data_IF_450907543286
#
_entry.id   IF_450907543286
#
_cell.length_a   1.000
_cell.length_b   1.000
_cell.length_c   1.000
_cell.angle_alpha   90.00
_cell.angle_beta   90.00
_cell.angle_gamma   90.00
#
_symmetry.space_group_name_H-M   'P 1'
#
loop_
_entity.id
_entity.type
_entity.pdbx_description
1 polymer ?
#
# COMPACT_ATOMS: atom_id res chain seq x y z
N UNK A 1 -21.45 -6.35 4.56
CA UNK A 1 -20.93 -6.71 3.86
C UNK A 1 -19.36 -5.34 3.63
N UNK A 2 -19.68 -4.20 3.43
CA UNK A 2 -19.36 -3.21 3.02
C UNK A 2 -18.48 -2.70 4.07
N UNK A 3 -18.85 -2.68 6.04
CA UNK A 3 -18.08 -2.80 6.89
C UNK A 3 -16.59 -3.35 7.02
N UNK A 4 -17.12 -4.50 6.77
CA UNK A 4 -16.11 -5.92 6.49
C UNK A 4 -14.61 -4.64 6.06
N UNK A 5 -15.19 -4.92 4.23
CA UNK A 5 -14.25 -4.46 3.63
C UNK A 5 -13.57 -3.11 3.67
N UNK A 6 -14.16 -2.17 4.59
CA UNK A 6 -13.63 -1.09 5.08
C UNK A 6 -12.96 -0.87 6.40
N UNK A 7 -12.52 -2.06 7.15
CA UNK A 7 -11.82 -2.14 8.24
C UNK A 7 -10.94 -2.87 7.57
N UNK A 8 -10.71 -4.01 6.61
CA UNK A 8 -10.26 -4.64 5.81
C UNK A 8 -8.99 -3.91 5.19
N UNK A 9 -9.49 -2.76 4.52
CA UNK A 9 -8.45 -1.47 4.52
C UNK A 9 -7.77 -0.71 4.48
N UNK A 10 -7.98 -0.77 6.57
CA UNK A 10 -7.46 0.28 7.06
C UNK A 10 -6.58 -0.40 8.10
N UNK A 11 -5.41 0.35 8.19
CA UNK A 11 -4.33 -0.60 8.39
C UNK A 11 -3.89 0.39 10.44
N UNK A 12 -3.90 -0.15 10.59
CA UNK A 12 -3.33 0.38 12.35
C UNK A 12 -1.43 -0.35 12.65
N UNK A 13 -0.87 0.42 13.05
CA UNK A 13 0.24 0.01 13.89
C UNK A 13 -0.35 0.05 15.34
N UNK A 14 -0.09 -1.23 15.97
CA UNK A 14 -0.17 -1.28 17.55
C UNK A 14 1.22 -1.82 18.31
N UNK A 15 1.12 -0.98 19.56
CA UNK A 15 2.40 -1.58 20.08
C UNK A 15 1.89 -2.12 21.19
N UNK A 16 2.39 -3.57 21.35
CA UNK A 16 2.01 -4.11 22.73
C UNK A 16 3.60 -4.60 23.60
N UNK A 17 3.02 -4.37 24.87
CA UNK A 17 3.98 -3.93 25.77
C UNK A 17 3.93 -4.90 27.56
N UNK A 18 4.82 -5.13 27.95
CA UNK A 18 5.16 -5.88 29.71
C UNK A 18 4.45 -7.13 29.04
N UNK A 19 3.29 -7.94 29.98
CA UNK A 19 3.39 -9.28 29.58
C UNK A 19 2.56 -9.66 27.89
N UNK A 20 2.40 -8.57 27.14
CA UNK A 20 1.78 -8.82 25.65
C UNK A 20 3.05 -8.33 25.05
N UNK A 21 3.74 -8.23 25.07
CA UNK A 21 5.37 -8.14 24.24
C UNK A 21 5.41 -8.65 23.09
N UNK A 22 4.31 -9.47 22.56
CA UNK A 22 4.22 -10.53 21.30
C UNK A 22 2.40 -10.24 21.04
N UNK A 23 2.83 -9.08 19.67
CA UNK A 23 1.44 -8.90 18.93
C UNK A 23 1.12 -10.66 18.59
N UNK A 24 2.11 -11.63 17.63
CA UNK A 24 2.09 -12.81 17.55
C UNK A 24 0.91 -13.64 18.68
N UNK A 25 1.42 -13.78 19.73
CA UNK A 25 0.82 -14.39 20.92
C UNK A 25 -0.34 -13.85 21.30
N UNK A 26 -0.78 -12.93 21.21
CA UNK A 26 -1.84 -12.12 21.08
C UNK A 26 -3.19 -12.51 19.88
N UNK A 27 -2.25 -12.38 18.68
CA UNK A 27 -2.93 -12.45 17.45
C UNK A 27 -3.40 -14.19 17.65
N UNK A 28 -2.46 -15.27 17.86
CA UNK A 28 -2.85 -16.24 17.74
C UNK A 28 -3.57 -16.80 18.98
N UNK A 29 -3.59 -16.22 19.92
CA UNK A 29 -5.06 -16.45 21.43
C UNK A 29 -6.19 -16.28 21.03
N UNK A 30 -6.55 -14.94 20.16
CA UNK A 30 -7.36 -14.13 20.17
C UNK A 30 -7.86 -14.74 18.01
N UNK A 31 -6.93 -15.65 17.63
CA UNK A 31 -7.47 -15.83 16.01
C UNK A 31 -7.10 -17.20 16.44
N UNK A 32 -7.73 -18.63 16.37
CA UNK A 32 -7.32 -19.82 15.87
C UNK A 32 -7.18 -20.16 14.25
N UNK A 33 -6.30 -19.17 13.32
CA UNK A 33 -5.37 -19.29 12.49
C UNK A 33 -6.24 -18.36 11.62
N UNK A 34 -5.13 -17.35 10.54
CA UNK A 34 -3.98 -17.63 10.11
C UNK A 34 -2.92 -16.37 9.76
N UNK A 35 -1.93 -16.41 10.32
CA UNK A 35 -1.26 -14.80 10.63
C UNK A 35 -0.02 -14.63 9.76
N UNK A 36 -1.54 -13.98 8.34
CA UNK A 36 -0.30 -13.99 6.81
C UNK A 36 0.25 -12.55 6.78
N UNK A 37 -0.14 -11.65 7.97
CA UNK A 37 0.42 -10.21 7.58
C UNK A 37 0.69 -9.13 9.03
N UNK A 38 1.82 -10.00 9.25
CA UNK A 38 2.33 -8.82 10.67
C UNK A 38 3.62 -8.36 10.04
N UNK A 39 3.15 -7.36 9.53
CA UNK A 39 4.75 -6.33 9.39
C UNK A 39 5.31 -5.93 10.68
N UNK A 40 6.45 -6.48 11.57
CA UNK A 40 6.99 -5.67 12.67
C UNK A 40 7.91 -4.89 11.65
N UNK A 41 7.76 -3.64 12.29
CA UNK A 41 8.34 -2.42 12.72
C UNK A 41 8.85 -2.11 13.45
N UNK A 42 10.65 -2.28 13.55
CA UNK A 42 11.65 -1.65 14.12
C UNK A 42 10.88 -0.30 14.73
N UNK A 43 11.37 0.53 15.92
CA UNK A 43 11.11 1.53 16.48
C UNK A 43 11.83 1.35 17.34
N UNK A 44 12.00 3.00 18.11
CA UNK A 44 12.74 3.40 19.13
C UNK A 44 11.73 4.39 20.23
N UNK A 45 11.96 3.76 21.55
CA UNK A 45 10.88 4.62 22.79
C UNK A 45 11.38 5.89 22.81
N UNK A 46 10.66 6.60 23.93
CA UNK A 46 11.32 7.98 23.91
C UNK A 46 12.48 8.36 24.76
N UNK A 47 13.31 6.86 25.54
CA UNK A 47 13.90 6.56 26.30
C UNK A 47 15.40 6.16 25.37
N UNK A 48 15.20 6.21 23.94
CA UNK A 48 16.25 5.42 23.17
C UNK A 48 15.91 4.16 23.37
N UNK A 49 15.24 3.06 23.72
CA UNK A 49 15.42 1.83 23.78
C UNK A 49 14.72 1.06 22.32
N UNK A 50 15.41 -0.36 22.07
CA UNK A 50 14.79 -0.87 20.47
C UNK A 50 12.88 -1.14 21.29
N UNK A 51 12.19 -0.63 20.78
CA UNK A 51 11.14 -1.10 20.69
C UNK A 51 9.94 -2.04 19.37
N UNK A 52 9.03 -2.20 19.05
CA UNK A 52 8.34 -3.07 18.08
C UNK A 52 6.79 -2.53 17.87
N UNK A 53 6.75 -1.96 16.61
CA UNK A 53 5.56 -1.73 16.11
C UNK A 53 4.27 -2.98 15.36
N UNK A 54 3.48 -3.38 15.31
CA UNK A 54 3.31 -4.08 14.40
C UNK A 54 2.30 -3.62 13.17
N UNK A 55 2.35 -3.80 12.28
CA UNK A 55 1.10 -3.38 11.02
C UNK A 55 -0.16 -4.60 11.55
N UNK A 56 -1.29 -4.25 11.65
CA UNK A 56 -2.17 -4.86 11.63
C UNK A 56 -3.64 -4.13 10.97
N UNK A 57 -4.53 -4.97 10.33
CA UNK A 57 -5.78 -4.26 9.82
C UNK A 57 -6.73 -4.01 10.44
N UNK A 58 -7.95 -3.67 10.22
CA UNK A 58 -9.42 -3.16 10.73
C UNK A 58 -10.22 -4.18 11.76
N UNK A 59 -9.76 -5.43 10.99
CA UNK A 59 -10.11 -6.82 11.77
C UNK A 59 -9.94 -6.90 12.63
N UNK A 60 -7.82 -7.08 12.94
CA UNK A 60 -7.09 -7.42 13.67
C UNK A 60 -7.48 -6.39 14.70
N UNK A 61 -7.69 -5.22 14.94
CA UNK A 61 -7.76 -4.46 15.56
C UNK A 61 -8.79 -4.74 16.39
N UNK A 62 -9.99 -5.33 16.03
CA UNK A 62 -11.30 -5.06 16.56
C UNK A 62 -11.57 -6.70 17.62
N UNK A 63 -10.32 -7.54 16.88
CA UNK A 63 -10.20 -9.06 17.78
C UNK A 63 -9.47 -8.99 19.00
N UNK A 64 -8.36 -7.95 18.16
CA UNK A 64 -7.49 -7.62 19.65
C UNK A 64 -8.16 -7.05 20.93
N UNK A 65 -8.91 -5.53 20.35
CA UNK A 65 -9.86 -5.40 21.58
C UNK A 65 -11.01 -6.16 21.95
N UNK A 66 -11.46 -6.73 20.96
CA UNK A 66 -12.34 -8.00 21.92
C UNK A 66 -11.66 -8.81 23.24
N UNK A 67 -10.71 -9.11 22.84
CA UNK A 67 -9.52 -9.95 23.82
C UNK A 67 -9.40 -9.52 25.06
N UNK A 68 -8.82 -8.69 24.53
CA UNK A 68 -8.74 -7.72 26.06
C UNK A 68 -9.68 -7.52 27.13
N UNK A 69 -10.72 -7.08 26.07
CA UNK A 69 -11.67 -6.84 27.12
C UNK A 69 -12.37 -8.20 28.19
N UNK A 70 -12.42 -9.36 27.35
CA UNK A 70 -12.19 -10.65 27.60
C UNK A 70 -11.47 -10.72 28.95
N UNK A 71 -10.24 -10.71 28.86
CA UNK A 71 -8.72 -10.85 29.62
C UNK A 71 -8.37 -9.62 29.87
N UNK A 72 -8.66 -8.78 30.64
CA UNK A 72 -8.13 -7.62 31.41
C UNK A 72 -6.94 -7.36 32.14
N UNK A 73 -5.84 -6.90 31.74
CA UNK A 73 -4.56 -6.72 32.38
C UNK A 73 -4.47 -5.18 33.22
N UNK A 74 -4.34 -5.55 33.92
CA UNK A 74 -4.26 -3.81 35.07
C UNK A 74 -2.98 -3.33 34.55
N UNK A 75 -3.29 -2.20 34.38
CA UNK A 75 -1.93 -0.93 34.12
C UNK A 75 -1.33 -1.08 32.24
N UNK A 76 -2.04 -1.81 31.83
CA UNK A 76 -1.80 -2.27 30.50
C UNK A 76 -2.77 -1.26 29.39
N UNK A 77 -3.20 -0.64 28.43
CA UNK A 77 -3.48 -0.63 27.46
C UNK A 77 -2.94 -0.33 26.09
N UNK A 78 -3.46 -1.10 25.09
CA UNK A 78 -2.60 -1.01 23.75
C UNK A 78 -3.06 0.50 23.24
N UNK A 79 -1.72 0.90 22.65
CA UNK A 79 -1.73 1.46 21.62
C UNK A 79 -2.00 1.36 20.09
N UNK A 80 -3.55 1.88 19.48
CA UNK A 80 -3.28 2.06 17.98
C UNK A 80 -3.19 3.02 17.52
N UNK A 81 -2.38 3.09 16.78
CA UNK A 81 -1.37 4.29 15.77
C UNK A 81 -2.61 4.24 14.07
N UNK A 82 -3.20 4.93 13.61
CA UNK A 82 -4.21 4.46 11.95
C UNK A 82 -2.37 4.68 10.96
N UNK A 83 -2.70 3.95 10.35
CA UNK A 83 -1.17 4.29 9.51
C UNK A 83 -2.40 4.60 8.26
N UNK A 84 -1.88 5.89 7.63
CA UNK A 84 -2.55 7.01 6.82
C UNK A 84 -1.49 7.15 5.53
N UNK A 85 -1.15 6.50 5.69
CA UNK A 85 0.02 6.20 4.20
C UNK A 85 -0.74 5.50 3.24
N UNK A 86 -0.49 5.35 2.18
CA UNK A 86 -0.87 4.33 0.66
C UNK A 86 -0.53 2.83 1.50
N UNK A 87 -1.35 2.14 1.15
CA UNK A 87 -0.64 0.46 1.77
C UNK A 87 0.24 0.30 0.34
N UNK A 88 1.21 -0.95 0.34
CA UNK A 88 1.90 -1.21 -0.74
C UNK A 88 2.01 -2.59 -0.13
N UNK A 89 1.20 -3.47 -1.03
CA UNK A 89 1.04 -5.15 -0.03
C UNK A 89 1.33 -6.18 -1.63
N UNK A 90 2.58 -5.78 -2.09
CA UNK A 90 2.88 -6.86 -3.39
C UNK A 90 3.12 -8.20 -3.19
N UNK A 91 2.08 -8.91 -3.33
CA UNK A 91 2.35 -10.55 -3.47
C UNK A 91 4.02 -10.66 -4.15
N UNK A 92 4.77 -11.82 -3.60
CA UNK A 92 5.67 -12.26 -4.25
C UNK A 92 5.73 -13.47 -5.38
N UNK A 93 4.39 -14.23 -4.86
CA UNK A 93 3.95 -15.43 -5.69
C UNK A 93 2.79 -14.95 -6.11
N UNK A 94 2.60 -13.83 -7.00
CA UNK A 94 1.68 -13.46 -8.20
C UNK A 94 1.90 -12.07 -8.70
N UNK A 95 1.09 -12.23 -9.31
CA UNK A 95 0.78 -10.54 -9.82
C UNK A 95 -0.02 -9.55 -9.02
N UNK A 96 -0.79 -10.30 -8.20
CA UNK A 96 -1.73 -9.12 -7.12
C UNK A 96 -0.59 -8.49 -6.32
N UNK A 97 -1.50 -6.91 -5.97
CA UNK A 97 -2.23 -6.10 -7.00
C UNK A 97 -2.07 -5.67 -8.18
N UNK A 98 -2.28 -5.84 -9.42
CA UNK A 98 -2.17 -5.25 -10.50
C UNK A 98 -3.56 -4.54 -11.17
N UNK A 99 -3.29 -3.09 -11.32
CA UNK A 99 -4.70 -2.20 -12.16
C UNK A 99 -4.95 -2.88 -12.98
N UNK A 100 -6.57 -3.04 -12.98
CA UNK A 100 -7.14 -3.62 -14.04
C UNK A 100 -6.97 -4.80 -14.36
N UNK A 101 -6.52 -5.97 -13.91
CA UNK A 101 -6.31 -7.68 -13.42
C UNK A 101 -6.69 -8.16 -12.06
N UNK A 102 -7.74 -8.85 -12.46
CA UNK A 102 -8.45 -10.09 -11.74
C UNK A 102 -7.04 -11.18 -11.41
N UNK A 103 -6.39 -11.15 -10.55
CA UNK A 103 -5.09 -12.04 -10.73
C UNK A 103 -5.72 -13.18 -10.02
N UNK A 104 -6.59 -13.33 -9.52
CA UNK A 104 -7.51 -14.39 -8.71
C UNK A 104 -7.72 -15.44 -9.46
N UNK A 105 -8.34 -14.93 -10.74
CA UNK A 105 -8.63 -15.96 -12.11
C UNK A 105 -7.29 -16.86 -13.03
N UNK A 106 -7.43 -18.04 -13.21
CA UNK A 106 -6.50 -18.61 -13.79
C UNK A 106 -5.17 -18.33 -14.50
N UNK A 107 -5.88 -17.69 -15.72
CA UNK A 107 -5.06 -17.10 -17.02
C UNK A 107 -4.12 -16.04 -16.53
N UNK A 108 -4.13 -15.44 -15.17
CA UNK A 108 -3.26 -14.55 -14.58
C UNK A 108 -2.45 -15.18 -13.42
N UNK A 109 -2.38 -16.40 -13.58
CA UNK A 109 -1.51 -17.03 -12.63
C UNK A 109 -0.25 -16.78 -13.52
N UNK A 110 0.94 -16.68 -12.14
CA UNK A 110 2.18 -16.83 -12.72
C UNK A 110 2.73 -18.06 -13.45
N UNK A 111 3.53 -18.44 -14.23
CA UNK A 111 4.36 -19.62 -14.97
C UNK A 111 5.32 -19.98 -13.75
N UNK A 112 5.84 -21.16 -13.33
CA UNK A 112 6.42 -22.01 -12.42
C UNK A 112 7.69 -20.90 -12.30
N UNK A 113 8.50 -19.98 -13.27
CA UNK A 113 9.73 -19.51 -13.18
C UNK A 113 9.05 -17.69 -13.51
N UNK A 114 8.45 -17.51 -13.40
CA UNK A 114 7.84 -15.99 -13.78
C UNK A 114 7.77 -15.45 -12.31
N UNK A 115 8.81 -14.12 -11.81
CA UNK A 115 8.75 -13.50 -10.89
C UNK A 115 7.94 -11.93 -10.75
N UNK A 116 6.82 -11.97 -10.15
CA UNK A 116 6.26 -10.36 -10.21
C UNK A 116 6.94 -9.29 -10.00
N UNK A 117 7.06 -8.03 -10.69
CA UNK A 117 7.90 -6.98 -10.87
C UNK A 117 7.26 -6.46 -11.07
N UNK A 118 7.51 -4.64 -10.68
CA UNK A 118 8.24 -4.98 -9.68
C UNK A 118 7.70 -5.43 -8.05
N UNK A 119 8.98 -6.06 -6.96
CA UNK A 119 9.15 -6.62 -5.44
C UNK A 119 8.36 -5.64 -4.87
N UNK A 120 8.15 -5.80 -3.21
CA UNK A 120 7.73 -5.10 -2.17
C UNK A 120 9.03 -4.44 -1.78
N UNK A 121 9.95 -5.03 -2.03
CA UNK A 121 11.38 -4.05 -1.73
C UNK A 121 11.97 -3.65 -3.01
N UNK A 122 11.90 -3.64 -4.70
CA UNK A 122 12.75 -3.49 -4.96
C UNK A 122 12.82 -1.63 -5.34
N UNK A 123 14.14 -1.38 -5.50
CA UNK A 123 14.31 -0.23 -6.17
C UNK A 123 15.63 -0.66 -6.75
N UNK A 124 15.84 0.25 -7.63
CA UNK A 124 15.00 1.97 -8.00
C UNK A 124 13.44 1.07 -8.69
N UNK A 125 12.72 1.86 -8.76
CA UNK A 125 11.29 1.34 -9.06
C UNK A 125 10.67 2.55 -10.15
N UNK A 126 10.38 2.32 -11.24
CA UNK A 126 9.25 3.12 -12.07
C UNK A 126 8.06 3.41 -11.32
N UNK A 127 7.46 4.55 -11.53
CA UNK A 127 6.22 4.72 -10.93
C UNK A 127 5.23 5.70 -11.70
N UNK A 128 4.69 5.30 -11.92
CA UNK A 128 3.50 6.37 -12.68
C UNK A 128 2.76 7.04 -12.28
N UNK A 129 2.51 8.33 -12.35
CA UNK A 129 2.12 9.40 -11.41
C UNK A 129 0.40 9.89 -12.42
N UNK A 130 -0.55 10.44 -12.35
CA UNK A 130 -1.73 10.95 -12.95
C UNK A 130 -2.12 12.44 -12.01
N UNK A 131 -2.72 13.37 -12.25
CA UNK A 131 -3.04 14.46 -11.50
C UNK A 131 -1.47 14.85 -10.80
N UNK A 132 -1.90 15.67 -9.55
CA UNK A 132 -0.85 16.23 -8.97
C UNK A 132 0.59 15.86 -8.60
N UNK A 133 0.68 14.46 -8.32
CA UNK A 133 1.88 14.04 -8.60
C UNK A 133 2.83 13.81 -9.69
N UNK A 134 1.89 14.53 -11.34
CA UNK A 134 2.15 14.64 -12.36
C UNK A 134 2.98 16.13 -12.66
N UNK A 135 2.50 17.12 -11.57
CA UNK A 135 3.64 18.47 -11.83
C UNK A 135 5.12 17.97 -10.94
N UNK A 136 5.93 18.63 -10.99
CA UNK A 136 7.38 18.73 -10.93
C UNK A 136 7.59 19.54 -9.81
N UNK A 137 6.97 20.46 -9.37
CA UNK A 137 6.77 21.72 -8.56
C UNK A 137 6.35 21.12 -7.22
N UNK A 138 5.24 19.92 -7.33
CA UNK A 138 4.99 19.41 -6.09
C UNK A 138 5.52 18.03 -5.88
N UNK A 139 6.42 16.98 -6.62
CA UNK A 139 7.01 16.21 -6.16
C UNK A 139 8.68 17.02 -5.88
N UNK A 140 9.28 17.94 -6.34
CA UNK A 140 10.48 18.47 -5.60
C UNK A 140 9.84 19.09 -4.33
N UNK A 141 8.86 19.72 -4.37
CA UNK A 141 8.50 19.94 -2.50
C UNK A 141 8.66 18.71 -1.61
N UNK A 142 8.16 17.29 -2.19
CA UNK A 142 8.12 16.00 -1.42
C UNK A 142 8.77 15.42 -1.35
N UNK A 143 9.89 15.49 -2.12
CA UNK A 143 11.00 14.65 -2.57
C UNK A 143 12.63 15.04 -2.37
N UNK A 144 12.14 16.98 -1.74
CA UNK A 144 13.21 17.44 -1.52
C UNK A 144 13.78 18.67 -2.64
N UNK A 145 14.20 19.84 -2.43
CA UNK A 145 14.34 20.72 -3.51
C UNK A 145 15.70 20.55 -4.36
N UNK A 146 16.10 19.55 -4.13
CA UNK A 146 17.58 19.24 -5.04
C UNK A 146 17.26 17.84 -5.77
N UNK A 147 15.81 17.42 -6.01
CA UNK A 147 15.87 16.27 -6.60
C UNK A 147 15.69 16.72 -8.22
N UNK A 148 16.35 16.57 -8.70
CA UNK A 148 16.58 16.73 -10.22
C UNK A 148 16.25 15.60 -11.08
N UNK A 149 15.06 14.85 -10.47
CA UNK A 149 14.69 13.55 -11.42
C UNK A 149 13.93 13.93 -12.57
N UNK A 150 14.73 12.98 -13.77
CA UNK A 150 13.61 13.49 -15.46
C UNK A 150 12.36 12.22 -14.87
N UNK A 151 11.86 13.48 -15.57
CA UNK A 151 9.96 13.10 -15.87
C UNK A 151 9.84 12.42 -17.09
N UNK A 152 9.69 11.53 -17.52
CA UNK A 152 8.63 10.52 -18.84
C UNK A 152 7.64 11.23 -19.08
N UNK A 153 6.91 11.45 -20.01
CA UNK A 153 5.95 11.53 -20.21
C UNK A 153 5.20 9.76 -20.42
N UNK A 154 4.11 9.48 -20.27
CA UNK A 154 4.07 8.44 -20.23
C UNK A 154 2.44 7.76 -20.01
N UNK A 155 2.43 6.81 -20.35
CA UNK A 155 0.46 6.43 -20.12
C UNK A 155 0.52 4.41 -19.94
N UNK A 156 -0.63 4.62 -19.40
CA UNK A 156 -0.73 3.43 -18.80
C UNK A 156 -2.23 2.69 -19.19
N UNK A 157 -2.16 1.54 -19.17
CA UNK A 157 -3.63 0.66 -19.54
C UNK A 157 -4.37 -0.22 -18.32
N UNK A 158 -5.43 -0.64 -18.15
CA UNK A 158 -6.30 -1.10 -17.33
C UNK A 158 -6.70 -0.48 -15.98
N UNK A 159 -6.34 0.88 -16.14
CA UNK A 159 -7.11 2.11 -15.07
C UNK A 159 -7.97 3.05 -15.92
N UNK A 160 -9.09 3.56 -15.22
CA UNK A 160 -9.56 4.73 -15.67
C UNK A 160 -10.08 6.10 -15.04
N UNK A 161 -9.87 6.80 -15.28
CA UNK A 161 -10.15 8.62 -14.63
C UNK A 161 -11.40 8.38 -14.19
N UNK A 162 -11.90 8.36 -12.65
CA UNK A 162 -13.53 8.99 -12.78
C UNK A 162 -13.21 10.44 -12.12
N UNK A 163 -14.57 10.56 -12.00
CA UNK A 163 -14.55 11.96 -11.22
C UNK A 163 -15.25 11.49 -9.35
N UNK A 164 -14.68 11.84 -8.64
CA UNK A 164 -14.73 11.61 -7.33
C UNK A 164 -15.31 13.07 -6.63
N UNK A 165 -15.92 13.67 -6.19
CA UNK A 165 -16.30 14.72 -5.68
C UNK A 165 -16.12 16.02 -7.28
N UNK A 166 -14.39 16.31 -6.85
CA UNK A 166 -13.88 17.58 -7.42
C UNK A 166 -12.16 16.93 -7.87
N UNK A 167 -12.05 15.53 -7.19
CA UNK A 167 -11.11 14.95 -8.01
C UNK A 167 -11.15 14.31 -9.02
N UNK A 168 -10.00 13.14 -10.21
CA UNK A 168 -9.90 12.27 -10.64
C UNK A 168 -9.21 11.61 -9.71
N UNK A 169 -9.90 10.55 -9.65
CA UNK A 169 -9.21 8.96 -9.20
C UNK A 169 -8.97 8.24 -9.86
N UNK A 170 -7.93 7.18 -10.32
CA UNK A 170 -7.47 5.98 -10.90
C UNK A 170 -8.43 5.03 -10.40
N UNK A 171 -9.14 4.14 -11.03
CA UNK A 171 -9.87 3.14 -10.89
C UNK A 171 -9.53 2.19 -11.67
N UNK A 172 -9.43 0.94 -10.77
CA UNK A 172 -9.57 -0.29 -12.16
C UNK A 172 -10.49 -0.18 -13.41
N UNK A 173 -9.70 -0.49 -14.82
CA UNK A 173 -10.95 -0.78 -16.27
C UNK A 173 -10.43 -2.11 -16.58
N UNK A 174 -11.16 -3.36 -15.95
CA UNK A 174 -10.45 -4.27 -16.34
C UNK A 174 -10.98 -4.88 -18.39
N UNK A 175 -11.40 -3.83 -18.77
CA UNK A 175 -11.73 -3.71 -20.25
C UNK A 175 -10.31 -3.49 -20.62
N UNK A 176 -9.14 -2.90 -20.17
CA UNK A 176 -8.14 -2.58 -20.52
C UNK A 176 -8.26 -1.38 -21.90
N UNK A 177 -8.97 -0.78 -22.14
CA UNK A 177 -9.42 -0.02 -23.18
C UNK A 177 -9.20 1.29 -23.35
N UNK A 178 -9.19 2.14 -22.10
CA UNK A 178 -8.99 3.36 -21.78
C UNK A 178 -7.63 3.46 -21.21
N UNK A 179 -6.90 4.54 -21.74
CA UNK A 179 -5.43 4.83 -21.84
C UNK A 179 -5.54 6.03 -21.00
N UNK A 180 -4.62 5.94 -19.57
CA UNK A 180 -4.47 6.98 -18.66
C UNK A 180 -2.99 7.71 -19.10
N UNK A 181 -3.07 8.88 -19.43
CA UNK A 181 -1.68 9.77 -19.34
C UNK A 181 -1.31 10.21 -17.97
N UNK A 182 0.23 10.48 -18.08
CA UNK A 182 0.42 11.22 -17.06
C UNK A 182 2.19 10.90 -17.37
N UNK A 183 3.00 10.92 -16.17
CA UNK A 183 4.28 10.64 -16.23
C UNK A 183 4.65 9.45 -15.51
N UNK A 184 5.96 9.14 -16.10
CA UNK A 184 6.68 7.95 -15.15
C UNK A 184 8.05 9.21 -14.40
N UNK A 185 8.37 8.04 -13.54
CA UNK A 185 9.81 8.87 -12.01
C UNK A 185 9.97 7.78 -12.03
N UNK A 186 11.65 6.95 -11.95
CA UNK A 186 11.85 6.25 -11.49
C UNK A 186 12.02 6.69 -10.20
N UNK A 187 11.62 5.66 -8.88
CA UNK A 187 11.93 6.08 -7.97
C UNK A 187 12.96 5.29 -7.18
N UNK A 188 14.30 6.26 -6.33
CA UNK A 188 14.96 5.34 -6.16
C UNK A 188 15.55 4.83 -5.10
N UNK A 189 14.97 5.36 -3.87
CA UNK A 189 15.05 4.92 -2.66
C UNK A 189 13.43 4.60 -1.68
N UNK A 190 13.58 3.94 -1.10
CA UNK A 190 12.56 3.75 0.54
C UNK A 190 12.01 4.69 0.76
N UNK A 191 12.67 6.01 1.38
CA UNK A 191 12.40 6.89 1.91
C UNK A 191 11.42 8.13 0.70
N UNK A 192 11.48 8.11 -0.59
CA UNK A 192 11.37 8.60 -1.34
C UNK A 192 9.72 8.26 -1.77
N UNK A 193 9.75 6.64 -1.93
CA UNK A 193 8.33 6.21 -1.85
C UNK A 193 7.14 6.02 -0.50
N UNK A 194 8.16 6.26 0.39
CA UNK A 194 7.31 6.52 1.97
C UNK A 194 6.77 7.80 1.54
N UNK A 195 7.53 8.89 1.01
CA UNK A 195 6.94 10.16 0.97
C UNK A 195 5.76 10.14 0.17
N UNK A 196 6.27 9.63 -0.98
CA UNK A 196 5.10 9.27 -1.84
C UNK A 196 3.65 8.96 -1.72
N UNK A 197 3.56 7.51 -0.77
CA UNK A 197 2.72 6.83 -0.28
C UNK A 197 2.03 7.67 1.02
N UNK A 198 2.54 8.70 1.86
CA UNK A 198 2.27 9.12 2.73
C UNK A 198 1.44 10.81 2.03
N UNK A 199 1.67 11.18 0.81
CA UNK A 199 1.13 11.88 0.24
C UNK A 199 -0.16 11.73 -0.32
N UNK A 200 -0.18 10.19 -1.01
CA UNK A 200 -1.82 9.99 -1.75
C UNK A 200 -2.61 9.56 -0.39
N UNK A 201 -1.60 8.95 0.76
CA UNK A 201 -2.68 8.76 1.88
C UNK A 201 -3.57 7.39 1.61
N UNK A 202 -4.14 6.78 2.73
CA UNK A 202 -5.12 5.14 3.10
C UNK A 202 -6.19 5.21 2.11
N UNK A 203 -6.33 6.51 1.52
CA UNK A 203 -7.29 6.05 0.70
C UNK A 203 -6.78 5.52 -0.83
N UNK A 204 -5.80 5.50 -1.17
CA UNK A 204 -5.26 5.35 -1.97
C UNK A 204 -4.44 3.48 -1.66
N UNK A 205 -4.03 2.87 -2.77
CA UNK A 205 -3.03 1.72 -2.79
C UNK A 205 -2.41 1.51 -3.64
N UNK A 206 -0.65 1.48 -3.34
CA UNK A 206 0.35 0.79 -4.90
C UNK A 206 -0.23 -0.21 -5.02
N UNK A 207 -0.42 -0.34 -6.41
CA UNK A 207 -0.20 -1.72 -7.50
C UNK A 207 0.34 -1.54 -8.39
N UNK A 208 0.69 -2.78 -8.99
CA UNK A 208 1.70 -2.65 -10.43
C UNK A 208 1.13 -2.72 -12.05
N UNK A 209 1.58 -2.10 -12.52
CA UNK A 209 1.06 -1.57 -13.81
C UNK A 209 1.88 -1.51 -14.85
N UNK A 210 2.02 -1.76 -15.66
CA UNK A 210 2.77 -1.32 -17.20
C UNK A 210 2.58 0.12 -17.89
N UNK A 211 3.68 0.57 -18.08
CA UNK A 211 3.68 2.00 -18.26
C UNK A 211 4.73 2.42 -19.87
N UNK A 212 4.17 2.80 -20.44
CA UNK A 212 4.41 2.74 -21.75
C UNK A 212 5.10 4.24 -22.09
N UNK A 213 6.55 4.47 -22.28
CA UNK A 213 6.85 5.48 -22.65
C UNK A 213 7.56 5.60 -23.66
N UNK A 214 6.48 6.07 -24.60
CA UNK A 214 7.51 6.07 -26.12
C UNK A 214 7.48 4.92 -26.69
N UNK A 215 8.39 4.47 -27.87
CA UNK A 215 8.13 3.27 -28.35
C UNK A 215 8.94 2.64 -28.34
N UNK A 216 9.03 2.06 -26.92
CA UNK A 216 9.94 1.37 -26.63
C UNK A 216 9.24 0.28 -25.49
N UNK A 217 9.55 -1.22 -25.30
CA UNK A 217 8.87 -1.99 -24.69
C UNK A 217 8.20 -1.09 -23.19
N UNK A 218 6.99 -1.39 -22.77
CA UNK A 218 6.43 -1.05 -21.94
C UNK A 218 7.64 -1.41 -20.86
N UNK A 219 7.27 -0.58 -19.37
CA UNK A 219 8.12 -0.83 -18.05
C UNK A 219 7.21 -1.14 -17.13
N UNK A 220 7.61 -2.14 -16.20
CA UNK A 220 7.31 -2.78 -15.23
C UNK A 220 7.02 -1.55 -14.09
N UNK A 221 6.04 -1.45 -13.55
CA UNK A 221 5.85 -0.03 -12.52
C UNK A 221 4.89 -0.32 -12.08
N UNK A 222 4.98 0.99 -10.39
CA UNK A 222 3.96 0.99 -9.51
C UNK A 222 3.02 2.39 -10.26
N UNK A 223 2.04 1.96 -9.71
CA UNK A 223 1.26 3.60 -9.57
C UNK A 223 0.20 3.22 -8.34
N UNK A 224 -0.74 4.44 -7.84
CA UNK A 224 -1.42 4.35 -6.77
C UNK A 224 -2.97 4.55 -7.17
N UNK A 225 -3.53 3.16 -7.27
CA UNK A 225 -5.24 3.24 -7.50
C UNK A 225 -5.80 3.35 -6.32
N UNK A 226 -7.06 3.84 -6.57
CA UNK A 226 -8.10 4.34 -5.73
C UNK A 226 -8.89 3.38 -4.70
N UNK A 227 -8.72 2.87 -3.52
CA UNK A 227 -9.36 2.16 -2.87
C UNK A 227 -11.14 2.22 -3.43
N UNK A 228 -11.68 1.70 -3.78
CA UNK A 228 -13.23 1.73 -4.43
C UNK A 228 -14.08 1.53 -3.06
N UNK A 229 -13.79 1.22 -1.98
CA UNK A 229 -14.17 0.68 -0.91
C UNK A 229 -14.62 1.59 -0.17
N UNK A 230 -13.77 3.02 -0.65
CA UNK A 230 -13.92 4.66 0.24
C UNK A 230 -14.50 5.19 -0.53
N UNK A 231 -15.20 4.90 -1.98
CA UNK A 231 -16.69 5.64 -2.55
C UNK A 231 -17.53 5.13 -2.09
N UNK A 232 -17.98 6.24 -0.80
CA UNK A 232 -19.40 6.22 -0.55
C UNK A 232 -20.28 4.84 0.08
#
# INVERSE_FOLDING_TARGET
MKEKRRLRASTFLVKLEGPLHSVQTVIQAAYKSSADSTQVLAATDLSGQPSSLSKINGIDKLVIERWLRENPYPGFTPIFIRDLNAPKDLSSTSFHPTLGLDTTLPQYRLGSDEIPRPAQKEYPAWYFFYGTLADSSVLAKLLSSDFQAEYYAAKIRGGALKTWVRYNVLVDDPSRTNLVHGKALLVQTREEEERLRAYETHVYEVVRCSIEMGSEEPANGLTFRFITDMMD
#
